data_IF_922039142436
#
_entry.id   IF_922039142436
#
_cell.length_a   1.000
_cell.length_b   1.000
_cell.length_c   1.000
_cell.angle_alpha   90.00
_cell.angle_beta   90.00
_cell.angle_gamma   90.00
#
_symmetry.space_group_name_H-M   'P 1'
#
loop_
_entity.id
_entity.type
_entity.pdbx_description
1 polymer ?
#
# COMPACT_ATOMS: atom_id res chain seq x y z
N UNK A 1 -16.73 -10.50 -3.90
CA UNK A 1 -18.19 -10.68 -3.23
C UNK A 1 -18.04 -11.52 -1.67
N UNK A 2 -17.37 -12.35 -2.22
CA UNK A 2 -17.05 -12.49 -0.02
C UNK A 2 -16.64 -12.14 0.82
N UNK A 3 -15.59 -11.72 -0.01
CA UNK A 3 -14.98 -10.35 1.00
C UNK A 3 -16.11 -8.97 1.18
N UNK A 4 -16.23 -8.92 0.21
CA UNK A 4 -17.47 -7.50 0.44
C UNK A 4 -18.73 -8.04 1.31
N UNK A 5 -19.19 -9.37 1.01
CA UNK A 5 -20.08 -10.10 2.87
C UNK A 5 -19.53 -10.16 3.90
N UNK A 6 -18.39 -10.23 3.70
CA UNK A 6 -18.26 -10.41 5.12
C UNK A 6 -17.91 -9.13 5.53
N UNK A 7 -17.20 -7.86 4.73
CA UNK A 7 -17.11 -6.82 5.49
C UNK A 7 -18.86 -6.28 5.72
N UNK A 8 -19.61 -6.57 5.17
CA UNK A 8 -20.95 -6.35 5.46
C UNK A 8 -21.52 -6.92 6.60
N UNK A 9 -21.16 -8.28 7.08
CA UNK A 9 -21.76 -8.75 7.96
C UNK A 9 -20.62 -8.41 9.41
N UNK A 10 -19.43 -7.88 9.17
CA UNK A 10 -18.74 -6.48 10.06
C UNK A 10 -19.33 -6.01 10.40
N UNK A 11 -19.81 -4.90 9.07
CA UNK A 11 -20.43 -3.56 9.11
C UNK A 11 -21.61 -3.73 10.03
N UNK A 12 -22.76 -5.00 9.76
CA UNK A 12 -23.87 -4.80 10.27
C UNK A 12 -23.67 -5.34 11.85
N UNK A 13 -22.99 -5.71 12.55
CA UNK A 13 -22.31 -6.25 13.46
C UNK A 13 -21.97 -4.72 14.04
N UNK A 14 -20.90 -4.34 13.71
CA UNK A 14 -20.20 -2.81 14.10
C UNK A 14 -21.40 -1.59 14.53
N UNK A 15 -22.38 -2.07 13.26
CA UNK A 15 -23.51 -0.67 13.15
C UNK A 15 -24.60 -0.93 13.99
N UNK A 16 -24.75 -2.00 14.71
CA UNK A 16 -25.79 -2.26 15.80
C UNK A 16 -25.44 -1.73 17.36
N UNK A 17 -24.37 -1.21 16.80
CA UNK A 17 -23.58 -0.63 18.30
C UNK A 17 -23.09 0.62 18.63
N UNK A 18 -23.50 1.26 18.00
CA UNK A 18 -23.25 2.62 17.26
C UNK A 18 -24.72 3.36 16.93
N UNK A 19 -25.88 3.43 17.53
CA UNK A 19 -26.90 4.22 16.84
C UNK A 19 -26.71 5.57 18.43
N UNK A 20 -26.91 6.62 18.09
CA UNK A 20 -27.20 7.98 19.32
C UNK A 20 -25.91 8.05 19.90
N UNK A 21 -25.27 8.98 19.55
CA UNK A 21 -25.30 10.28 19.91
C UNK A 21 -24.33 11.66 19.74
N UNK A 22 -25.03 12.23 18.61
CA UNK A 22 -24.16 13.41 18.09
C UNK A 22 -24.44 14.93 19.30
N UNK A 23 -22.76 14.21 20.17
CA UNK A 23 -22.40 14.69 20.98
C UNK A 23 -20.67 15.11 20.96
N UNK A 24 -20.06 16.10 20.80
CA UNK A 24 -18.37 16.58 20.90
C UNK A 24 -18.03 15.33 20.57
N UNK A 25 -17.72 15.64 19.34
CA UNK A 25 -16.30 14.67 18.57
C UNK A 25 -14.84 15.65 19.64
N UNK A 26 -14.66 15.06 20.78
CA UNK A 26 -13.34 15.57 21.51
C UNK A 26 -12.54 14.78 20.97
N UNK A 27 -11.73 15.65 19.79
CA UNK A 27 -10.36 15.38 19.55
C UNK A 27 -9.87 14.58 20.57
N UNK A 28 -9.77 13.50 20.49
CA UNK A 28 -8.88 12.41 21.60
C UNK A 28 -7.38 12.99 20.80
N UNK A 29 -6.40 13.34 21.76
CA UNK A 29 -4.91 13.86 21.21
C UNK A 29 -4.03 12.46 20.66
N UNK A 30 -3.75 12.53 19.64
CA UNK A 30 -2.72 11.96 18.44
C UNK A 30 -1.78 11.10 19.63
N UNK A 31 -2.08 9.53 19.73
CA UNK A 31 -1.79 8.83 20.12
C UNK A 31 0.15 8.80 20.12
N UNK A 32 0.65 8.51 20.91
CA UNK A 32 2.28 9.46 20.26
C UNK A 32 2.98 7.58 20.25
N UNK A 33 3.37 7.61 19.61
CA UNK A 33 4.55 6.15 19.37
C UNK A 33 5.52 6.29 18.83
N UNK A 34 6.55 4.97 18.96
CA UNK A 34 7.99 5.83 18.82
C UNK A 34 7.49 5.29 16.84
N UNK A 35 8.84 5.51 16.19
CA UNK A 35 9.16 5.63 14.56
C UNK A 35 8.59 7.37 14.30
N UNK A 36 8.16 6.60 12.91
CA UNK A 36 7.53 7.74 12.09
C UNK A 36 6.32 8.84 12.45
N UNK A 37 5.99 9.82 12.79
CA UNK A 37 5.66 10.50 13.08
C UNK A 37 5.12 12.17 13.06
N UNK A 38 4.00 12.67 12.77
CA UNK A 38 3.51 13.32 12.31
C UNK A 38 3.82 15.18 12.78
N UNK A 39 4.22 15.67 12.41
CA UNK A 39 4.82 16.88 12.83
C UNK A 39 4.12 17.48 14.06
N UNK A 40 4.75 18.53 15.12
CA UNK A 40 4.10 19.40 15.84
C UNK A 40 4.03 20.40 14.88
N UNK A 41 2.69 20.67 14.88
CA UNK A 41 1.65 21.92 14.22
C UNK A 41 0.93 23.09 15.19
N UNK A 42 0.69 22.64 15.95
CA UNK A 42 0.10 23.56 17.20
C UNK A 42 0.65 23.82 18.50
N UNK A 43 0.10 25.26 19.02
CA UNK A 43 0.35 25.09 20.61
C UNK A 43 0.20 24.04 21.52
N UNK A 44 0.58 23.62 22.44
CA UNK A 44 0.53 22.15 23.22
C UNK A 44 1.22 21.16 22.98
N UNK A 45 2.05 21.11 21.60
CA UNK A 45 2.65 20.03 21.15
C UNK A 45 1.35 19.40 19.73
N UNK A 46 0.04 20.05 19.61
CA UNK A 46 -0.48 18.94 18.86
C UNK A 46 -0.29 19.07 17.42
N UNK A 47 -0.84 17.64 17.20
CA UNK A 47 -0.28 16.99 15.67
C UNK A 47 -1.23 17.10 14.58
N UNK A 48 -1.89 17.10 13.85
CA UNK A 48 -2.99 17.55 12.30
C UNK A 48 -2.24 16.81 11.60
N UNK A 49 -2.99 15.67 11.40
CA UNK A 49 -3.30 14.83 9.57
C UNK A 49 -3.44 15.81 9.24
N UNK A 50 -4.94 16.71 8.88
CA UNK A 50 -5.12 17.82 8.12
C UNK A 50 -4.36 19.29 7.56
N UNK A 51 -3.67 19.29 8.80
CA UNK A 51 -2.41 20.38 8.42
C UNK A 51 -1.25 19.81 7.35
N UNK A 52 -0.69 18.50 8.21
CA UNK A 52 0.07 18.10 7.52
C UNK A 52 0.16 17.22 5.71
N UNK A 53 -1.29 16.80 5.51
CA UNK A 53 -1.61 16.28 4.19
C UNK A 53 -2.00 17.22 3.28
N UNK A 54 -2.83 18.40 3.99
CA UNK A 54 -2.91 19.71 3.18
C UNK A 54 -1.31 20.06 2.71
N UNK A 55 -0.50 20.27 3.18
CA UNK A 55 0.93 20.50 3.36
C UNK A 55 1.70 20.04 2.13
N UNK A 56 1.42 18.47 2.11
CA UNK A 56 1.72 17.71 1.30
C UNK A 56 1.38 17.83 0.06
N UNK A 57 0.01 18.03 -0.48
CA UNK A 57 -0.65 17.62 -1.40
C UNK A 57 0.00 19.29 -2.18
N UNK A 58 0.04 20.89 -1.37
CA UNK A 58 0.41 21.91 -1.93
C UNK A 58 1.65 21.74 -2.52
N UNK A 59 2.19 21.25 -1.30
CA UNK A 59 4.09 20.88 -2.41
C UNK A 59 4.01 20.24 -3.33
N UNK A 60 3.31 19.29 -3.86
CA UNK A 60 2.87 18.35 -4.86
C UNK A 60 3.10 19.32 -5.96
N UNK A 61 1.81 19.80 -5.66
CA UNK A 61 1.12 20.85 -6.97
C UNK A 61 1.72 22.19 -7.26
N UNK A 62 3.04 22.82 -6.23
CA UNK A 62 3.63 23.59 -6.67
C UNK A 62 4.72 23.28 -7.30
N UNK A 63 5.14 21.77 -6.95
CA UNK A 63 6.49 21.05 -8.06
C UNK A 63 5.79 21.15 -9.48
N UNK A 64 4.71 21.64 -10.11
CA UNK A 64 4.41 21.57 -11.55
C UNK A 64 3.90 22.83 -11.61
N UNK A 65 4.04 23.47 -10.67
CA UNK A 65 3.53 25.24 -11.05
C UNK A 65 2.12 25.72 -11.03
N UNK A 66 1.67 24.64 -9.94
CA UNK A 66 -0.03 25.03 -9.64
C UNK A 66 -0.39 25.59 -8.48
N UNK A 67 0.28 26.72 -8.23
CA UNK A 67 0.20 27.51 -7.12
C UNK A 67 -1.21 27.71 -6.84
N UNK A 68 -1.74 28.17 -7.73
CA UNK A 68 -3.45 28.70 -7.40
C UNK A 68 -4.04 27.55 -6.50
N UNK A 69 -4.00 25.68 -6.95
CA UNK A 69 -4.49 24.88 -6.22
C UNK A 69 -3.97 24.60 -5.35
N UNK A 70 -2.36 24.49 -5.22
CA UNK A 70 -1.88 24.78 -3.95
C UNK A 70 -2.30 25.42 -2.98
N UNK A 71 -2.17 26.60 -2.90
CA UNK A 71 -3.27 27.73 -2.20
C UNK A 71 -4.54 27.52 -1.54
N UNK A 72 -5.48 27.29 -3.01
CA UNK A 72 -6.98 26.41 -2.55
C UNK A 72 -6.61 25.85 -1.40
N UNK A 73 -6.21 24.36 -1.56
CA UNK A 73 -5.68 23.38 -0.45
C UNK A 73 -5.26 23.72 0.63
N UNK A 74 -4.33 24.73 0.64
CA UNK A 74 -4.09 25.40 2.26
C UNK A 74 -5.16 26.10 3.40
N UNK A 75 -5.88 26.85 2.24
CA UNK A 75 -6.83 27.55 2.67
C UNK A 75 -8.04 27.14 2.88
N UNK A 76 -8.49 25.64 2.36
CA UNK A 76 -9.81 24.87 3.15
C UNK A 76 -10.34 24.60 4.31
N UNK A 77 -11.26 25.39 4.25
CA UNK A 77 -11.69 25.16 5.86
C UNK A 77 -12.20 23.90 6.15
N UNK A 78 -12.54 23.32 5.19
CA UNK A 78 -13.58 21.82 5.56
C UNK A 78 -12.81 21.09 5.14
N UNK A 79 -11.26 20.59 5.66
CA UNK A 79 -11.30 19.60 5.24
C UNK A 79 -11.70 18.24 5.34
N UNK A 80 -12.88 17.86 5.96
CA UNK A 80 -13.08 17.22 6.02
C UNK A 80 -14.08 16.15 4.81
N UNK A 81 -14.49 17.51 4.36
CA UNK A 81 -15.46 17.31 3.07
C UNK A 81 -15.14 17.37 1.43
N UNK A 82 -13.97 18.66 1.79
CA UNK A 82 -13.49 19.67 0.74
C UNK A 82 -12.14 18.64 0.14
N UNK A 83 -11.92 17.75 0.77
CA UNK A 83 -10.30 16.77 0.07
C UNK A 83 -10.97 16.80 -1.46
N UNK A 84 -12.09 16.14 -1.53
CA UNK A 84 -11.88 15.28 -2.62
C UNK A 84 -12.00 16.59 -4.16
N UNK A 85 -12.24 17.46 -4.36
CA UNK A 85 -12.12 18.29 -4.84
C UNK A 85 -10.82 18.60 -5.49
N UNK A 86 -9.84 18.99 -4.28
CA UNK A 86 -8.65 18.81 -4.03
C UNK A 86 -7.87 17.81 -4.50
N UNK A 87 -8.40 16.15 -4.68
CA UNK A 87 -7.76 15.61 -4.95
C UNK A 87 -7.95 15.44 -7.17
N UNK A 88 -9.26 15.65 -6.97
CA UNK A 88 -9.48 16.13 -8.42
C UNK A 88 -8.41 17.00 -9.43
N UNK A 89 -8.12 18.44 -8.86
CA UNK A 89 -7.31 19.04 -9.12
C UNK A 89 -5.78 18.52 -9.29
N UNK A 90 -5.35 17.63 -8.22
CA UNK A 90 -4.11 16.93 -8.53
C UNK A 90 -3.90 15.96 -9.58
N UNK A 91 -5.01 15.41 -9.32
CA UNK A 91 -5.02 14.31 -10.79
C UNK A 91 -5.39 14.95 -12.15
N UNK A 92 -5.91 16.02 -12.19
CA UNK A 92 -5.77 17.11 -13.30
C UNK A 92 -4.67 17.82 -13.41
N UNK A 93 -3.73 18.18 -12.61
CA UNK A 93 -2.03 18.06 -12.80
C UNK A 93 -1.38 17.61 -13.32
N UNK A 94 -1.60 15.78 -12.77
CA UNK A 94 -0.66 14.35 -12.87
C UNK A 94 -1.12 14.91 -14.66
N UNK A 95 -2.22 14.93 -15.31
CA UNK A 95 -2.52 14.54 -17.02
C UNK A 95 -1.66 15.65 -17.69
N UNK A 96 -1.14 16.50 -17.66
CA UNK A 96 -0.29 17.31 -18.29
C UNK A 96 0.92 16.62 -19.00
N UNK A 97 1.37 15.95 -18.26
CA UNK A 97 2.92 15.21 -18.95
C UNK A 97 3.06 13.93 -17.79
N UNK A 98 3.66 12.91 -18.45
CA UNK A 98 4.22 12.12 -17.43
C UNK A 98 6.05 12.13 -16.36
N UNK A 99 6.35 13.35 -16.83
CA UNK A 99 7.20 14.53 -16.67
C UNK A 99 6.63 14.79 -15.46
N UNK A 100 5.72 15.54 -15.79
CA UNK A 100 5.06 16.45 -14.44
C UNK A 100 4.05 15.68 -13.36
N UNK A 101 4.06 14.65 -13.71
CA UNK A 101 3.57 13.35 -12.98
C UNK A 101 4.67 12.67 -12.04
N UNK A 102 5.73 12.56 -12.69
CA UNK A 102 6.91 11.99 -11.67
C UNK A 102 7.17 13.83 -11.01
N UNK A 103 6.97 14.67 -11.31
CA UNK A 103 7.21 16.03 -10.41
C UNK A 103 6.69 16.46 -9.27
N UNK A 104 5.51 15.74 -9.65
CA UNK A 104 4.50 16.34 -8.68
C UNK A 104 5.08 15.64 -7.53
N UNK A 105 4.94 13.88 -8.14
CA UNK A 105 5.21 12.82 -7.39
C UNK A 105 6.34 12.61 -6.22
N UNK A 106 7.68 13.58 -6.85
CA UNK A 106 8.81 13.77 -6.19
C UNK A 106 8.52 14.91 -5.15
N UNK A 107 8.32 16.02 -5.42
CA UNK A 107 7.44 17.21 -4.79
C UNK A 107 6.73 16.83 -3.23
N UNK A 108 5.93 15.75 -3.30
CA UNK A 108 4.86 15.83 -2.37
C UNK A 108 5.84 14.56 -1.69
N UNK A 109 6.60 13.46 -1.66
CA UNK A 109 7.37 13.06 -1.17
C UNK A 109 8.87 13.24 -0.22
N UNK A 110 9.28 14.44 -0.99
CA UNK A 110 10.41 15.06 -0.43
C UNK A 110 9.87 16.09 0.87
N UNK A 111 8.57 16.53 0.35
CA UNK A 111 7.94 17.47 1.27
C UNK A 111 7.49 16.35 2.51
N UNK A 112 6.88 15.59 2.53
CA UNK A 112 6.53 14.27 3.41
C UNK A 112 7.74 14.05 4.67
N UNK A 113 8.52 13.51 4.09
CA UNK A 113 10.10 13.61 4.33
C UNK A 113 10.53 14.06 5.22
N UNK A 114 10.84 15.43 4.98
CA UNK A 114 10.66 17.07 5.70
C UNK A 114 10.34 17.35 6.49
N UNK A 115 8.72 16.97 6.53
CA UNK A 115 8.05 17.49 7.44
C UNK A 115 7.53 16.37 8.35
N UNK A 116 7.57 15.09 8.67
CA UNK A 116 7.09 14.01 9.14
C UNK A 116 8.61 13.96 10.16
N UNK A 117 8.50 13.80 11.31
CA UNK A 117 9.81 13.26 12.71
C UNK A 117 9.73 11.77 12.41
N UNK A 118 11.21 11.57 13.22
CA UNK A 118 11.18 10.10 13.58
C UNK A 118 11.51 10.43 15.52
N UNK A 119 10.72 9.37 15.87
CA UNK A 119 10.16 9.63 17.31
C UNK A 119 11.56 8.17 17.82
N UNK A 120 12.25 8.33 18.59
CA UNK A 120 13.27 7.02 19.61
C UNK A 120 12.68 6.95 20.49
N UNK A 121 12.87 5.39 20.96
CA UNK A 121 12.21 5.30 22.39
C UNK A 121 11.99 6.27 23.72
N UNK A 122 13.61 6.95 24.03
CA UNK A 122 13.59 8.09 24.76
C UNK A 122 13.10 9.50 24.67
N UNK A 123 11.72 9.34 23.53
CA UNK A 123 11.12 10.20 23.92
C UNK A 123 11.40 10.99 22.57
N UNK A 124 12.94 11.82 22.25
CA UNK A 124 13.52 12.99 20.95
C UNK A 124 13.11 11.90 20.19
N UNK A 125 12.99 13.18 19.11
CA UNK A 125 12.29 13.41 17.89
C UNK A 125 13.28 13.74 17.26
N UNK A 126 13.80 13.72 15.70
CA UNK A 126 14.37 13.68 14.94
C UNK A 126 13.94 14.37 13.56
N UNK A 127 14.79 14.56 12.21
CA UNK A 127 13.65 14.95 11.27
C UNK A 127 13.97 13.73 10.32
N UNK A 128 12.68 13.29 9.81
CA UNK A 128 12.88 12.08 9.12
C UNK A 128 13.95 12.06 8.02
N UNK A 129 13.90 13.16 7.48
CA UNK A 129 14.67 13.55 6.38
C UNK A 129 16.46 13.14 6.53
N UNK A 130 16.97 13.47 8.02
CA UNK A 130 17.82 12.93 8.22
C UNK A 130 18.04 12.07 8.59
N UNK A 131 16.89 11.16 9.02
CA UNK A 131 17.41 10.03 9.36
C UNK A 131 17.28 8.95 8.42
N UNK A 132 16.55 8.63 7.28
CA UNK A 132 16.65 8.35 6.18
C UNK A 132 18.07 8.63 5.29
N UNK A 133 18.50 9.82 5.34
CA UNK A 133 19.57 10.20 4.50
C UNK A 133 20.99 9.44 5.17
N UNK A 134 21.29 9.43 6.64
CA UNK A 134 21.89 8.42 7.11
C UNK A 134 22.16 6.76 7.00
N UNK A 135 21.36 6.54 5.78
CA UNK A 135 20.88 5.10 5.60
C UNK A 135 22.23 4.52 4.81
N UNK A 136 23.31 4.09 4.79
CA UNK A 136 24.64 3.34 4.50
C UNK A 136 25.33 4.19 4.86
N UNK A 137 25.53 5.55 5.72
CA UNK A 137 26.78 5.45 6.57
C UNK A 137 27.32 4.83 7.47
N UNK A 138 28.37 3.83 7.60
CA UNK A 138 28.80 3.47 8.67
C UNK A 138 29.88 4.47 8.88
N UNK A 139 29.44 4.62 10.21
CA UNK A 139 30.59 5.50 11.27
C UNK A 139 30.29 7.28 11.83
N UNK A 140 29.30 7.64 11.44
CA UNK A 140 28.54 8.64 11.87
C UNK A 140 28.54 8.28 13.57
N UNK A 141 28.96 9.65 14.08
CA UNK A 141 28.47 9.74 15.66
C UNK A 141 27.75 10.73 16.19
N UNK A 142 26.42 10.35 15.81
CA UNK A 142 25.07 10.71 15.89
C UNK A 142 24.21 9.59 16.55
N UNK A 143 23.45 10.47 17.47
CA UNK A 143 22.85 9.93 18.53
C UNK A 143 21.46 8.87 17.92
N UNK A 144 21.53 8.59 17.02
CA UNK A 144 20.40 7.55 16.10
C UNK A 144 20.69 6.41 15.69
N UNK A 145 21.63 5.51 16.38
CA UNK A 145 22.15 4.58 15.84
C UNK A 145 20.71 3.62 15.89
N UNK A 146 20.88 2.59 15.06
CA UNK A 146 19.53 1.59 15.08
C UNK A 146 19.47 0.33 16.59
N UNK A 147 18.64 0.69 16.62
CA UNK A 147 17.77 0.69 17.95
C UNK A 147 18.65 -1.22 18.42
N UNK A 148 18.56 -1.79 17.15
CA UNK A 148 18.63 -3.03 17.53
C UNK A 148 19.14 -3.35 15.94
N UNK A 149 19.95 -4.59 16.32
CA UNK A 149 20.12 -5.06 14.87
C UNK A 149 18.97 -6.33 14.76
N UNK A 150 19.33 -6.21 13.08
CA UNK A 150 18.30 -7.00 12.44
C UNK A 150 18.98 -8.54 12.03
N UNK A 151 18.54 -9.76 11.96
CA UNK A 151 19.09 -10.37 11.93
C UNK A 151 18.37 -11.25 10.49
N UNK A 152 19.15 -12.39 9.97
CA UNK A 152 18.23 -13.09 8.95
C UNK A 152 17.71 -14.42 9.18
N UNK A 153 16.68 -14.97 9.32
CA UNK A 153 15.95 -16.13 9.49
C UNK A 153 15.29 -16.56 8.02
N UNK A 154 15.72 -17.81 7.56
CA UNK A 154 15.14 -18.39 6.29
C UNK A 154 14.51 -19.69 6.52
N UNK A 155 13.40 -19.63 5.75
CA UNK A 155 12.73 -20.92 5.63
C UNK A 155 12.56 -21.21 4.29
N UNK A 156 12.98 -22.71 4.07
CA UNK A 156 12.74 -23.38 2.88
C UNK A 156 10.90 -23.91 2.84
N UNK A 157 10.61 -23.96 1.39
CA UNK A 157 9.73 -24.21 1.45
C UNK A 157 9.93 -26.28 1.34
N UNK A 158 9.70 -27.42 0.86
CA UNK A 158 9.93 -28.67 1.00
C UNK A 158 9.35 -29.00 -0.33
N UNK A 159 8.18 -28.48 -0.81
CA UNK A 159 8.05 -28.92 -2.10
C UNK A 159 8.90 -28.79 -3.23
N UNK A 160 8.93 -29.74 -3.74
CA UNK A 160 9.31 -29.33 -5.20
C UNK A 160 8.90 -28.70 -6.31
N UNK A 161 9.20 -27.66 -6.64
CA UNK A 161 8.77 -26.91 -8.11
C UNK A 161 8.36 -28.24 -9.28
N UNK A 162 6.97 -28.45 -9.91
CA UNK A 162 6.72 -28.82 -10.94
C UNK A 162 6.82 -28.37 -12.13
N UNK A 163 7.90 -28.66 -12.67
CA UNK A 163 7.91 -28.15 -14.07
C UNK A 163 7.79 -27.22 -14.32
N UNK A 164 7.15 -26.57 -15.18
CA UNK A 164 6.66 -25.18 -15.87
C UNK A 164 5.59 -24.57 -14.46
N UNK A 165 5.79 -22.96 -14.35
CA UNK A 165 5.09 -22.24 -13.58
C UNK A 165 3.54 -22.85 -13.98
N UNK A 166 2.92 -22.70 -13.21
CA UNK A 166 1.32 -22.48 -13.41
C UNK A 166 0.17 -21.25 -13.08
N UNK A 167 -0.71 -20.63 -13.79
CA UNK A 167 -1.43 -19.60 -12.91
C UNK A 167 -2.52 -20.42 -11.95
N UNK A 168 -1.93 -19.22 -10.36
CA UNK A 168 -2.19 -20.28 -9.73
C UNK A 168 -4.44 -20.07 -9.25
N UNK A 169 -4.52 -21.47 -8.79
CA UNK A 169 -6.23 -21.70 -8.87
C UNK A 169 -6.72 -20.23 -8.02
N UNK A 170 -7.84 -20.54 -8.47
CA UNK A 170 -9.05 -19.00 -8.02
C UNK A 170 -9.93 -19.50 -7.65
N UNK A 171 -10.09 -19.53 -5.97
CA UNK A 171 -11.80 -19.31 -5.34
C UNK A 171 -12.47 -18.14 -5.57
N UNK A 172 -13.43 -18.83 -5.91
CA UNK A 172 -14.92 -18.01 -6.47
C UNK A 172 -16.15 -18.74 -6.04
N UNK A 173 -16.73 -17.98 -4.80
CA UNK A 173 -18.05 -18.35 -4.74
C UNK A 173 -18.12 -20.26 -4.06
N UNK A 174 -16.78 -20.46 -3.47
CA UNK A 174 -16.86 -22.05 -2.97
C UNK A 174 -16.45 -22.86 -4.35
N UNK A 175 -16.10 -22.50 -4.95
CA UNK A 175 -15.90 -23.22 -6.14
C UNK A 175 -14.17 -22.88 -7.21
N UNK A 176 -13.05 -23.47 -6.81
CA UNK A 176 -11.93 -23.56 -7.72
C UNK A 176 -12.30 -23.42 -9.24
N UNK A 177 -11.76 -22.27 -9.54
CA UNK A 177 -11.40 -22.31 -10.84
C UNK A 177 -9.78 -22.73 -11.33
N UNK A 178 -9.32 -22.83 -12.85
CA UNK A 178 -8.22 -23.36 -13.45
C UNK A 178 -8.44 -23.14 -14.43
N UNK A 179 -6.83 -22.58 -14.74
CA UNK A 179 -6.75 -22.95 -17.13
C UNK A 179 -7.67 -22.35 -17.83
N UNK A 180 -9.02 -23.05 -18.30
CA UNK A 180 -9.73 -22.41 -19.21
C UNK A 180 -10.82 -22.25 -18.96
N UNK A 181 -11.12 -22.80 -16.96
CA UNK A 181 -12.36 -22.17 -16.72
C UNK A 181 -12.24 -21.23 -15.72
N UNK A 182 -10.88 -20.61 -15.81
CA UNK A 182 -10.55 -19.32 -15.04
C UNK A 182 -10.47 -18.41 -16.21
N UNK A 183 -9.98 -18.31 -17.41
CA UNK A 183 -10.40 -17.31 -18.55
C UNK A 183 -12.16 -17.70 -18.82
N UNK A 184 -12.86 -18.61 -18.92
CA UNK A 184 -14.34 -18.44 -18.87
C UNK A 184 -14.77 -17.58 -17.41
N UNK A 185 -14.73 -18.04 -16.21
CA UNK A 185 -15.16 -16.91 -15.62
C UNK A 185 -14.47 -15.44 -15.46
N UNK A 186 -13.46 -15.36 -15.92
CA UNK A 186 -13.00 -13.63 -16.23
C UNK A 186 -13.54 -13.50 -17.50
N UNK A 187 -14.04 -13.54 -18.77
CA UNK A 187 -15.38 -13.98 -20.01
C UNK A 187 -16.59 -13.48 -19.27
N UNK A 188 -16.83 -14.25 -18.02
CA UNK A 188 -18.39 -13.85 -17.50
C UNK A 188 -18.36 -12.68 -16.66
N UNK A 189 -17.55 -12.09 -15.93
CA UNK A 189 -17.00 -10.95 -15.60
C UNK A 189 -17.02 -9.72 -16.56
N UNK A 190 -16.76 -10.22 -17.70
CA UNK A 190 -16.61 -8.85 -18.45
C UNK A 190 -17.79 -8.56 -19.29
N UNK A 191 -18.29 -9.93 -19.39
CA UNK A 191 -19.95 -9.78 -20.49
C UNK A 191 -20.91 -9.60 -19.18
N UNK A 192 -20.63 -9.48 -18.05
CA UNK A 192 -21.52 -9.19 -17.13
C UNK A 192 -20.94 -7.40 -16.06
N UNK A 193 -20.48 -6.40 -17.14
CA UNK A 193 -19.93 -5.33 -17.32
C UNK A 193 -19.02 -5.22 -15.54
N UNK A 194 -18.43 -6.82 -15.10
CA UNK A 194 -18.00 -6.58 -13.73
C UNK A 194 -16.61 -6.01 -13.76
N UNK A 195 -16.27 -6.40 -14.97
CA UNK A 195 -14.67 -6.12 -15.39
C UNK A 195 -14.49 -5.38 -17.03
N UNK A 196 -13.73 -5.34 -17.10
CA UNK A 196 -13.06 -4.93 -18.78
C UNK A 196 -12.66 -6.28 -19.26
N UNK A 197 -13.35 -5.94 -20.61
CA UNK A 197 -13.10 -7.14 -21.76
C UNK A 197 -10.89 -7.29 -21.67
N UNK A 198 -10.42 -6.72 -21.31
CA UNK A 198 -8.76 -6.59 -20.90
C UNK A 198 -8.43 -7.46 -20.06
N UNK A 199 -9.29 -7.32 -18.93
CA UNK A 199 -8.90 -8.18 -17.96
C UNK A 199 -8.80 -9.39 -18.39
N UNK A 200 -10.29 -10.04 -18.87
CA UNK A 200 -10.57 -11.46 -19.77
C UNK A 200 -9.35 -11.83 -20.74
N UNK A 201 -9.11 -10.93 -21.31
CA UNK A 201 -7.74 -11.24 -22.40
C UNK A 201 -6.38 -11.33 -21.42
N UNK A 202 -6.25 -10.34 -20.26
CA UNK A 202 -5.05 -10.57 -19.63
C UNK A 202 -5.22 -11.91 -18.69
N UNK A 203 -6.54 -12.31 -18.35
CA UNK A 203 -6.09 -13.90 -18.05
C UNK A 203 -6.06 -14.74 -18.47
N UNK A 204 -6.62 -14.82 -19.84
CA UNK A 204 -6.06 -15.48 -20.91
C UNK A 204 -5.07 -15.73 -21.56
N UNK A 205 -3.94 -14.38 -21.60
CA UNK A 205 -2.96 -14.48 -21.89
C UNK A 205 -1.87 -15.26 -20.85
N UNK A 206 -2.29 -15.19 -19.63
CA UNK A 206 -1.62 -16.09 -18.56
C UNK A 206 -1.82 -17.08 -18.38
N UNK A 207 -3.07 -17.74 -18.69
CA UNK A 207 -2.86 -18.54 -18.89
C UNK A 207 -2.46 -19.48 -20.08
N UNK A 208 -2.19 -19.39 -21.01
CA UNK A 208 -1.48 -19.26 -22.15
C UNK A 208 0.15 -19.67 -22.16
N UNK A 209 0.86 -18.76 -21.10
CA UNK A 209 1.72 -18.47 -20.82
C UNK A 209 2.25 -19.03 -19.21
N UNK A 210 2.29 -20.57 -19.11
CA UNK A 210 2.68 -21.21 -17.73
C UNK A 210 4.19 -20.47 -17.05
N UNK A 211 5.26 -20.30 -18.01
CA UNK A 211 6.14 -19.58 -17.92
C UNK A 211 6.51 -18.43 -17.20
N UNK A 212 5.31 -17.37 -16.84
CA UNK A 212 5.71 -16.49 -16.26
C UNK A 212 5.42 -16.38 -14.91
N UNK A 213 4.94 -17.25 -14.60
CA UNK A 213 4.65 -17.69 -13.01
C UNK A 213 5.86 -18.91 -12.34
N UNK A 214 6.92 -19.05 -13.15
CA UNK A 214 8.41 -19.87 -12.53
C UNK A 214 9.07 -18.44 -11.74
N UNK A 215 9.11 -18.10 -10.60
CA UNK A 215 9.26 -17.11 -10.14
C UNK A 215 10.94 -17.69 -9.28
N UNK A 216 11.07 -18.73 -9.66
CA UNK A 216 12.47 -19.01 -9.36
C UNK A 216 13.80 -18.25 -9.31
N UNK A 217 14.42 -17.96 -8.48
CA UNK A 217 15.42 -16.62 -8.39
C UNK A 217 14.76 -15.41 -8.68
N UNK A 218 13.70 -14.90 -8.80
CA UNK A 218 12.79 -13.85 -8.55
C UNK A 218 13.17 -13.80 -7.04
N UNK A 219 13.31 -12.12 -6.18
CA UNK A 219 13.25 -11.76 -5.09
C UNK A 219 12.21 -10.84 -5.11
N UNK A 220 11.19 -10.78 -3.86
CA UNK A 220 10.09 -10.19 -3.43
C UNK A 220 9.85 -9.75 -2.04
N UNK A 221 10.39 -8.34 -1.99
CA UNK A 221 10.68 -7.91 -0.95
C UNK A 221 8.94 -7.28 -0.55
N UNK A 222 8.34 -7.71 0.65
CA UNK A 222 6.98 -7.84 0.95
C UNK A 222 6.79 -7.05 2.51
N UNK A 223 6.20 -5.81 2.13
CA UNK A 223 6.19 -4.78 3.36
C UNK A 223 4.72 -4.35 3.39
N UNK A 224 4.83 -5.57 4.52
CA UNK A 224 3.12 -5.85 5.05
C UNK A 224 2.62 -7.77 4.42
N UNK A 225 3.70 -8.40 4.92
CA UNK A 225 3.60 -9.83 4.41
C UNK A 225 2.73 -10.53 4.57
N UNK A 226 2.07 -10.27 6.03
CA UNK A 226 0.59 -10.75 6.43
C UNK A 226 -0.70 -10.01 6.20
N UNK A 227 -0.28 -9.16 5.32
CA UNK A 227 -1.60 -8.58 4.73
C UNK A 227 -2.54 -10.01 4.20
N UNK A 228 -3.96 -9.75 4.44
CA UNK A 228 -5.05 -10.64 3.86
C UNK A 228 -4.87 -10.34 2.24
N UNK A 229 -4.68 -9.46 1.71
CA UNK A 229 -4.57 -8.85 0.19
C UNK A 229 -3.43 -9.29 -0.61
N UNK A 230 -2.24 -9.52 0.63
CA UNK A 230 -0.93 -9.71 -0.26
C UNK A 230 -0.50 -11.02 -0.71
N UNK A 231 0.59 -11.01 -1.50
CA UNK A 231 0.92 -11.97 -3.13
C UNK A 231 1.46 -12.86 -2.41
N UNK A 232 1.69 -13.17 -0.81
CA UNK A 232 2.55 -13.84 -0.29
C UNK A 232 2.88 -15.33 -0.65
N UNK A 233 1.48 -15.93 -0.36
CA UNK A 233 1.26 -17.23 -0.88
C UNK A 233 0.92 -17.85 -2.52
N UNK A 234 0.90 -16.89 -3.23
CA UNK A 234 1.30 -17.29 -5.00
C UNK A 234 2.66 -16.79 -4.80
N UNK A 235 3.42 -16.19 -4.28
CA UNK A 235 4.93 -16.21 -4.82
C UNK A 235 5.55 -17.29 -4.40
N UNK A 236 5.10 -17.95 -2.95
CA UNK A 236 6.12 -18.80 -2.69
C UNK A 236 5.52 -20.20 -3.35
N UNK A 237 4.39 -20.56 -3.95
CA UNK A 237 3.89 -21.24 -4.62
C UNK A 237 4.42 -21.31 -5.78
N UNK A 238 5.00 -20.23 -6.50
CA UNK A 238 5.43 -20.30 -8.00
C UNK A 238 7.03 -20.25 -7.80
N UNK A 239 7.41 -20.44 -6.47
CA UNK A 239 9.15 -20.52 -6.00
C UNK A 239 10.13 -19.61 -6.01
N UNK A 240 9.09 -18.45 -5.40
CA UNK A 240 9.78 -16.79 -5.44
C UNK A 240 10.80 -17.35 -4.39
N UNK A 241 11.70 -16.05 -4.08
CA UNK A 241 12.18 -15.97 -2.95
C UNK A 241 11.81 -14.53 -2.19
N UNK A 242 10.67 -14.59 -1.05
CA UNK A 242 10.12 -13.68 -0.72
C UNK A 242 10.74 -13.49 1.05
N UNK A 243 11.23 -12.07 0.38
CA UNK A 243 11.58 -11.32 2.01
C UNK A 243 10.57 -10.55 2.67
N UNK A 244 10.16 -11.33 3.75
CA UNK A 244 8.45 -10.91 4.74
C UNK A 244 9.08 -9.80 5.88
N UNK A 245 8.41 -8.58 5.48
CA UNK A 245 8.53 -7.37 6.46
C UNK A 245 6.59 -7.70 6.85
N UNK A 246 6.93 -7.81 8.70
CA UNK A 246 5.28 -7.27 9.44
C UNK A 246 6.18 -7.67 10.80
N UNK A 247 5.09 -7.02 11.53
CA UNK A 247 5.14 -6.96 13.10
C UNK A 247 5.63 -8.15 14.10
N UNK A 248 6.23 -7.88 15.06
CA UNK A 248 5.73 -9.25 15.71
C UNK A 248 5.23 -9.59 16.02
N UNK A 249 4.53 -11.04 16.28
CA UNK A 249 3.61 -11.49 17.26
C UNK A 249 2.85 -10.44 18.68
N UNK A 250 1.51 -10.44 18.43
CA UNK A 250 1.16 -9.64 19.35
C UNK A 250 0.15 -10.53 20.10
N UNK A 251 -0.54 -9.87 21.52
CA UNK A 251 -1.28 -10.46 22.05
C UNK A 251 -2.46 -10.49 21.46
N UNK A 252 -2.87 -9.94 20.73
CA UNK A 252 -4.50 -10.88 19.51
C UNK A 252 -3.82 -11.55 18.98
N UNK A 253 -2.59 -11.64 18.34
CA UNK A 253 -2.82 -12.52 17.31
C UNK A 253 -0.77 -13.33 17.41
N UNK A 254 -0.87 -14.04 18.65
CA UNK A 254 0.53 -14.73 19.05
C UNK A 254 1.07 -15.36 18.20
N UNK A 255 0.44 -16.15 17.14
CA UNK A 255 0.92 -17.03 16.25
C UNK A 255 0.95 -17.11 14.97
N UNK A 256 1.20 -15.76 14.75
CA UNK A 256 0.57 -15.25 13.12
C UNK A 256 1.99 -15.52 12.51
N UNK A 257 3.59 -15.16 13.09
CA UNK A 257 4.28 -16.07 12.34
C UNK A 257 4.58 -17.34 12.48
N UNK A 258 4.30 -17.99 13.68
CA UNK A 258 4.28 -19.70 13.20
C UNK A 258 3.16 -19.96 11.97
N UNK A 259 1.63 -19.71 11.98
CA UNK A 259 1.23 -19.79 11.04
C UNK A 259 1.81 -19.45 9.77
N UNK A 260 2.06 -18.21 9.57
CA UNK A 260 3.12 -18.41 8.24
C UNK A 260 3.91 -19.21 7.87
N UNK A 261 4.84 -19.20 8.83
CA UNK A 261 6.23 -20.00 8.80
C UNK A 261 5.79 -21.06 8.06
N UNK A 262 4.65 -22.08 9.10
CA UNK A 262 4.22 -23.59 8.42
C UNK A 262 3.73 -23.60 7.08
N UNK A 263 3.09 -22.93 6.72
CA UNK A 263 2.24 -22.70 5.31
C UNK A 263 3.92 -22.33 4.05
N UNK A 264 4.90 -21.95 4.60
CA UNK A 264 5.94 -21.92 3.78
C UNK A 264 6.39 -23.43 3.25
N UNK A 265 6.25 -24.37 4.07
CA UNK A 265 6.93 -25.63 4.49
C UNK A 265 6.19 -26.29 2.73
N UNK A 266 4.67 -26.02 3.17
CA UNK A 266 4.14 -26.87 1.65
C UNK A 266 4.30 -26.24 0.00
N UNK A 267 5.38 -25.67 0.11
CA UNK A 267 5.32 -24.66 -1.24
C UNK A 267 7.20 -25.04 -1.71
N UNK A 268 7.34 -25.03 -2.93
CA UNK A 268 8.65 -24.75 -3.35
C UNK A 268 9.58 -23.51 -3.04
N UNK A 269 8.71 -22.70 -2.24
CA UNK A 269 9.71 -21.06 -2.40
C UNK A 269 10.31 -21.06 -1.29
N UNK A 270 10.76 -19.57 -0.98
CA UNK A 270 12.03 -19.31 -0.16
C UNK A 270 10.97 -18.20 0.84
N UNK A 271 10.96 -18.23 2.00
CA UNK A 271 10.99 -17.37 3.16
C UNK A 271 12.08 -16.93 4.38
N UNK A 272 12.42 -15.36 4.13
CA UNK A 272 13.49 -14.48 4.40
C UNK A 272 12.80 -13.67 5.23
N UNK A 273 12.70 -13.66 6.77
CA UNK A 273 12.37 -13.17 7.77
C UNK A 273 13.02 -12.18 8.83
N UNK A 274 13.01 -11.34 9.06
CA UNK A 274 13.78 -10.44 10.33
C UNK A 274 13.81 -11.27 11.28
N UNK A 275 14.88 -11.63 12.31
CA UNK A 275 14.62 -11.74 13.38
C UNK A 275 15.33 -11.25 14.08
N UNK A 276 15.48 -11.72 15.82
CA UNK A 276 15.56 -10.72 16.99
C UNK A 276 17.41 -11.23 17.20
N UNK A 277 18.04 -12.23 16.51
CA UNK A 277 18.97 -12.93 17.03
C UNK A 277 19.72 -13.70 15.71
N UNK A 278 20.76 -14.29 15.48
CA UNK A 278 20.92 -15.09 14.77
C UNK A 278 20.81 -16.04 14.90
N UNK A 279 20.16 -16.88 13.63
CA UNK A 279 19.76 -18.28 13.43
C UNK A 279 20.50 -19.46 13.43
N UNK A 280 20.37 -20.02 14.16
CA UNK A 280 21.09 -21.54 14.41
C UNK A 280 20.53 -23.03 13.66
N UNK A 281 20.62 -23.67 13.93
CA UNK A 281 21.02 -25.49 12.93
C UNK A 281 19.64 -25.93 13.94
N UNK A 282 19.50 -25.74 15.51
CA UNK A 282 18.11 -26.09 16.17
C UNK A 282 16.85 -25.40 15.87
N UNK A 283 17.15 -24.33 15.37
CA UNK A 283 16.02 -23.32 15.68
C UNK A 283 14.88 -23.96 14.59
N UNK A 284 13.98 -24.56 15.31
CA UNK A 284 12.24 -24.72 14.49
C UNK A 284 11.71 -23.47 14.06
N UNK A 285 10.27 -24.11 13.49
CA UNK A 285 9.40 -23.27 13.44
C UNK A 285 8.92 -21.98 14.37
N UNK A 286 8.59 -22.95 15.59
CA UNK A 286 8.20 -22.35 17.08
C UNK A 286 9.13 -21.29 17.50
N UNK A 287 10.31 -21.72 17.30
CA UNK A 287 11.65 -20.84 17.89
C UNK A 287 11.56 -19.35 16.93
N UNK A 288 12.06 -19.85 15.70
CA UNK A 288 12.03 -18.61 14.22
C UNK A 288 10.38 -17.62 14.79
N UNK A 289 9.60 -18.02 14.67
CA UNK A 289 8.24 -18.00 14.79
C UNK A 289 7.97 -16.60 15.86
N UNK A 290 8.81 -17.31 17.03
CA UNK A 290 8.40 -16.31 18.06
C UNK A 290 9.72 -15.23 18.15
N UNK A 291 10.75 -15.12 17.70
CA UNK A 291 11.62 -14.18 17.42
C UNK A 291 11.45 -13.11 16.36
N UNK A 292 10.89 -13.87 15.14
CA UNK A 292 10.55 -13.08 14.00
C UNK A 292 9.47 -11.73 13.84
N UNK A 293 9.46 -10.72 13.29
CA UNK A 293 9.25 -9.49 12.43
C UNK A 293 10.04 -8.32 13.03
N UNK A 294 9.52 -7.57 12.24
CA UNK A 294 10.09 -5.82 12.35
C UNK A 294 8.31 -4.70 11.99
N UNK A 295 8.74 -3.70 12.83
CA UNK A 295 7.53 -3.20 12.36
C UNK A 295 8.16 -1.63 11.24
N UNK A 296 7.74 -1.42 10.33
CA UNK A 296 7.81 -0.66 9.33
C UNK A 296 8.50 0.87 9.91
N UNK A 297 7.11 1.25 10.67
CA UNK A 297 7.13 2.62 10.97
C UNK A 297 8.32 3.09 12.34
N UNK A 298 8.17 1.96 13.44
CA UNK A 298 9.14 2.10 14.49
C UNK A 298 10.60 1.45 14.18
N UNK A 299 11.15 0.61 13.56
CA UNK A 299 12.14 0.36 13.28
C UNK A 299 12.47 0.79 11.52
N UNK A 300 12.31 1.44 11.08
CA UNK A 300 12.82 2.20 9.99
C UNK A 300 14.08 1.53 9.69
N UNK A 301 15.32 2.71 10.32
CA UNK A 301 16.56 2.59 10.22
C UNK A 301 17.08 0.95 10.02
N UNK A 302 16.47 0.06 11.23
CA UNK A 302 16.79 -1.45 11.58
C UNK A 302 16.45 -1.89 9.74
N UNK A 303 15.57 -1.66 9.74
CA UNK A 303 14.68 -2.53 8.32
C UNK A 303 15.54 -2.25 7.50
N UNK A 304 16.01 -0.94 7.24
CA UNK A 304 16.66 -0.08 5.63
C UNK A 304 18.36 -1.01 5.49
N UNK A 305 18.85 -0.96 7.07
CA UNK A 305 19.87 -1.57 7.22
C UNK A 305 20.34 -2.80 6.76
N UNK A 306 19.12 -3.55 7.77
CA UNK A 306 18.99 -5.11 7.29
C UNK A 306 18.45 -5.50 5.55
N UNK A 307 17.79 -5.19 5.10
CA UNK A 307 17.26 -4.82 3.45
C UNK A 307 18.88 -4.61 2.74
N UNK A 308 19.38 -3.58 2.81
CA UNK A 308 20.94 -3.53 2.16
C UNK A 308 22.28 -4.10 2.79
N UNK A 309 21.79 -5.11 3.58
CA UNK A 309 22.85 -6.12 4.20
C UNK A 309 23.66 -6.94 3.54
N UNK A 310 24.97 -7.72 3.58
CA UNK A 310 25.19 -8.63 2.56
C UNK A 310 24.24 -9.58 2.59
N UNK A 311 23.29 -10.42 3.89
CA UNK A 311 22.79 -11.12 3.54
C UNK A 311 21.58 -11.49 2.76
N UNK A 312 21.18 -10.16 2.76
CA UNK A 312 20.26 -9.93 1.86
C UNK A 312 20.50 -10.03 0.44
N UNK A 313 21.43 -8.83 0.09
CA UNK A 313 21.78 -8.55 -1.40
C UNK A 313 22.39 -9.63 -1.68
N UNK A 314 22.69 -10.89 -1.27
CA UNK A 314 23.64 -12.23 -1.78
C UNK A 314 22.31 -12.89 -2.16
N UNK A 315 20.77 -12.58 -1.82
CA UNK A 315 19.53 -13.14 -2.74
C UNK A 315 19.28 -12.88 -3.63
N UNK A 316 19.89 -11.72 -4.06
CA UNK A 316 19.65 -10.87 -5.02
C UNK A 316 20.41 -10.94 -6.24
N UNK A 317 20.25 -12.20 -7.10
CA UNK A 317 21.28 -12.27 -8.14
C UNK A 317 21.72 -11.46 -8.94
N UNK A 318 22.99 -11.38 -9.83
CA UNK A 318 23.06 -10.26 -11.04
C UNK A 318 22.03 -9.52 -12.07
N UNK A 319 21.48 -10.71 -11.96
CA UNK A 319 20.72 -10.79 -13.53
C UNK A 319 19.15 -10.42 -12.93
N UNK A 320 18.93 -10.70 -11.31
CA UNK A 320 17.44 -10.82 -10.93
C UNK A 320 16.82 -9.22 -10.44
N UNK A 321 16.05 -9.05 -10.82
CA UNK A 321 15.00 -7.69 -10.26
C UNK A 321 15.14 -8.02 -9.07
N UNK A 322 14.92 -6.76 -8.23
CA UNK A 322 14.40 -6.83 -7.11
C UNK A 322 12.98 -6.05 -7.37
N UNK A 323 12.04 -6.65 -6.29
CA UNK A 323 10.57 -6.16 -6.58
C UNK A 323 10.20 -6.25 -4.95
N UNK A 324 9.50 -4.73 -4.89
CA UNK A 324 9.29 -4.40 -3.46
C UNK A 324 7.71 -4.28 -3.58
N UNK A 325 6.78 -4.72 -2.62
CA UNK A 325 5.28 -4.98 -2.72
C UNK A 325 5.06 -4.09 -1.41
N UNK A 326 4.40 -2.58 -1.22
CA UNK A 326 4.16 -1.45 -0.24
C UNK A 326 2.58 -2.27 0.29
N UNK A 327 2.49 -3.11 0.93
CA UNK A 327 0.94 -3.70 1.09
C UNK A 327 0.53 -3.38 2.75
N UNK A 328 1.21 -2.63 3.60
CA UNK A 328 0.73 -1.99 4.84
C UNK A 328 -0.33 -1.50 4.63
N UNK A 329 -1.68 -1.96 5.26
CA UNK A 329 -3.15 -1.17 5.23
C UNK A 329 -3.52 -1.13 6.83
N UNK A 330 -3.42 0.12 7.42
CA UNK A 330 -4.00 0.54 8.37
C UNK A 330 -5.27 1.62 8.68
N UNK A 331 -6.34 1.78 9.47
CA UNK A 331 -6.85 2.67 9.78
C UNK A 331 -6.20 4.23 10.06
N UNK A 332 -7.22 4.94 9.71
CA UNK A 332 -6.70 6.30 10.13
C UNK A 332 -5.45 7.43 10.16
N UNK A 333 -5.05 7.60 11.01
CA UNK A 333 -3.33 8.56 10.98
C UNK A 333 -2.28 7.47 10.93
N UNK A 334 -2.62 6.46 11.58
CA UNK A 334 -1.41 4.93 11.11
C UNK A 334 -1.48 4.46 9.49
N UNK A 335 -2.16 4.73 8.86
CA UNK A 335 -2.20 4.43 7.51
C UNK A 335 -1.13 5.61 7.24
N UNK A 336 -1.60 6.74 7.00
CA UNK A 336 -0.75 8.04 6.52
C UNK A 336 1.22 7.61 6.89
N UNK A 337 1.40 7.66 8.28
CA UNK A 337 2.35 6.96 8.72
C UNK A 337 3.17 6.02 8.42
N UNK A 338 2.31 4.69 7.67
CA UNK A 338 3.04 3.54 7.63
C UNK A 338 3.09 3.66 5.92
N UNK A 339 2.15 4.89 4.98
CA UNK A 339 2.44 5.52 3.40
C UNK A 339 4.01 5.31 3.20
N UNK A 340 4.20 6.83 4.34
CA UNK A 340 5.16 7.47 4.55
C UNK A 340 6.88 6.58 4.97
N UNK A 341 6.51 5.80 6.19
CA UNK A 341 7.66 4.48 6.30
C UNK A 341 7.96 3.61 4.93
N UNK A 342 7.05 3.12 4.25
CA UNK A 342 6.89 2.47 3.15
C UNK A 342 8.04 3.51 1.91
N UNK A 343 7.28 4.14 1.86
CA UNK A 343 8.45 5.05 1.09
C UNK A 343 9.78 5.52 1.02
N UNK A 344 10.02 5.35 2.74
CA UNK A 344 11.45 5.57 2.86
C UNK A 344 12.46 4.74 2.94
N UNK A 345 11.30 3.37 3.26
CA UNK A 345 12.22 1.64 3.08
C UNK A 345 12.59 1.63 1.71
N UNK A 346 11.24 2.20 0.98
CA UNK A 346 11.72 1.84 -0.56
C UNK A 346 12.62 3.20 -1.33
N UNK A 347 12.74 4.20 -1.00
CA UNK A 347 13.97 5.18 -1.45
C UNK A 347 15.69 4.45 -0.59
N UNK A 348 15.54 4.28 0.52
CA UNK A 348 16.77 3.28 1.42
C UNK A 348 17.06 2.27 0.16
N UNK A 349 16.28 1.37 -0.34
CA UNK A 349 16.62 0.05 -0.98
C UNK A 349 17.16 1.07 -2.53
N UNK A 350 16.49 1.77 -3.11
CA UNK A 350 16.69 1.96 -4.75
C UNK A 350 18.22 2.82 -4.57
N UNK A 351 18.53 3.62 -3.60
CA UNK A 351 19.24 4.07 -3.38
C UNK A 351 20.95 2.99 -3.11
N UNK A 352 20.85 1.64 -2.67
CA UNK A 352 21.40 1.14 -2.63
C UNK A 352 21.44 0.28 -3.63
N UNK A 353 20.85 -0.07 -4.50
CA UNK A 353 20.60 -0.72 -6.18
C UNK A 353 21.67 0.11 -7.04
N UNK A 354 22.47 -0.14 -6.91
CA UNK A 354 23.16 1.30 -8.19
C UNK A 354 23.07 0.64 -9.79
N UNK A 355 22.41 -0.76 -10.06
CA UNK A 355 22.28 -1.38 -11.47
C UNK A 355 21.27 -1.18 -12.17
N UNK A 356 20.13 -1.55 -11.32
CA UNK A 356 18.58 -1.72 -11.49
C UNK A 356 17.78 -1.57 -10.74
N UNK A 357 16.95 -0.03 -11.03
CA UNK A 357 15.94 -0.07 -9.91
C UNK A 357 14.72 -1.25 -9.70
N UNK A 358 14.52 -1.26 -8.05
CA UNK A 358 13.71 -1.91 -8.27
C UNK A 358 12.04 -1.62 -8.53
N UNK A 359 11.55 -2.50 -8.67
CA UNK A 359 9.82 -2.89 -9.83
C UNK A 359 9.37 -2.10 -8.04
N UNK A 360 8.01 -1.65 -8.50
CA UNK A 360 7.42 -1.17 -7.20
C UNK A 360 6.23 -1.87 -7.56
N UNK A 361 5.41 -2.33 -6.26
CA UNK A 361 4.35 -3.19 -6.84
C UNK A 361 3.08 -2.10 -5.62
N UNK A 362 2.13 -1.94 -5.61
CA UNK A 362 1.43 -1.89 -4.64
C UNK A 362 -0.14 -1.78 -4.67
N UNK A 363 -1.65 -2.19 -3.96
CA UNK A 363 -2.62 -1.93 -4.17
C UNK A 363 -3.31 -1.11 -4.09
N UNK A 364 -3.52 -0.74 -5.80
CA UNK A 364 -4.53 0.42 -5.90
C UNK A 364 -6.53 0.19 -5.64
N UNK A 365 -6.78 1.12 -5.24
CA UNK A 365 -8.27 0.95 -4.66
C UNK A 365 -9.41 1.81 -5.84
N UNK A 366 -10.17 1.16 -5.50
CA UNK A 366 -11.57 1.93 -6.98
C UNK A 366 -12.20 3.14 -6.36
N UNK A 367 -11.74 3.21 -4.80
CA UNK A 367 -12.31 4.26 -3.92
C UNK A 367 -11.00 5.53 -4.16
N UNK A 368 -10.54 5.44 -5.32
CA UNK A 368 -9.59 6.67 -5.50
C UNK A 368 -10.06 7.96 -6.84
N UNK A 369 -9.83 8.68 -7.35
CA UNK A 369 -9.49 9.38 -8.22
C UNK A 369 -8.78 9.06 -9.57
N UNK A 370 -9.02 8.50 -10.69
CA UNK A 370 -9.08 6.90 -11.59
C UNK A 370 -8.64 8.35 -12.85
N UNK A 371 -7.72 7.92 -13.83
CA UNK A 371 -8.22 7.99 -15.01
C UNK A 371 -8.61 7.17 -15.60
N UNK A 372 -9.36 7.44 -16.46
CA UNK A 372 -10.83 6.41 -17.16
C UNK A 372 -10.69 6.67 -18.92
N UNK A 373 -11.01 5.46 -19.46
CA UNK A 373 -11.22 5.72 -21.35
C UNK A 373 -13.02 6.26 -21.22
N UNK A 374 -12.89 6.32 -22.75
CA UNK A 374 -14.44 6.59 -23.16
C UNK A 374 -15.37 5.79 -22.49
N UNK A 375 -15.02 4.12 -22.78
CA UNK A 375 -15.59 3.61 -23.10
C UNK A 375 -16.07 2.72 -21.67
N UNK A 376 -15.50 3.05 -20.27
CA UNK A 376 -15.91 3.32 -19.15
C UNK A 376 -16.78 4.10 -18.16
N UNK A 377 -16.50 5.29 -18.93
CA UNK A 377 -17.16 6.44 -19.04
C UNK A 377 -18.83 6.51 -19.55
N UNK A 378 -19.04 5.62 -20.99
CA UNK A 378 -19.80 5.33 -21.47
C UNK A 378 -20.62 4.57 -20.80
N UNK A 379 -20.19 3.12 -20.14
CA UNK A 379 -20.49 2.22 -19.63
C UNK A 379 -21.08 2.53 -18.05
N UNK A 380 -20.66 3.47 -17.52
CA UNK A 380 -20.80 4.20 -16.20
C UNK A 380 -22.52 4.73 -16.66
N UNK A 381 -22.40 5.34 -17.30
CA UNK A 381 -23.37 6.83 -17.91
C UNK A 381 -24.60 5.49 -18.44
N UNK A 382 -24.40 4.34 -18.93
CA UNK A 382 -25.59 3.89 -19.68
C UNK A 382 -26.26 3.15 -17.94
N UNK A 383 -25.02 2.31 -17.28
CA UNK A 383 -25.95 1.87 -15.80
C UNK A 383 -26.33 3.09 -15.14
N UNK A 384 -26.06 4.08 -15.37
CA UNK A 384 -26.60 5.20 -14.38
C UNK A 384 -28.22 5.58 -15.00
N UNK A 385 -28.61 5.65 -16.18
CA UNK A 385 -29.44 5.66 -16.95
C UNK A 385 -30.74 4.27 -16.97
N UNK A 386 -30.30 3.28 -16.66
CA UNK A 386 -30.79 2.09 -15.79
C UNK A 386 -31.26 1.86 -14.08
N UNK A 387 -30.05 3.13 -13.62
CA UNK A 387 -30.34 3.04 -11.88
C UNK A 387 -32.29 3.09 -11.43
N UNK A 388 -32.23 2.33 -10.35
CA UNK A 388 -33.45 2.09 -9.90
C UNK A 388 -34.54 3.25 -9.79
N UNK A 389 -35.49 3.47 -9.65
CA UNK A 389 -36.44 4.81 -9.44
C UNK A 389 -35.89 5.65 -7.99
N UNK A 390 -35.76 4.59 -6.91
CA UNK A 390 -35.53 5.30 -5.83
C UNK A 390 -34.20 5.58 -5.63
N UNK A 391 -33.19 5.44 -6.39
CA UNK A 391 -31.71 6.10 -6.31
C UNK A 391 -31.94 7.57 -7.17
N UNK A 392 -33.19 7.32 -8.52
CA UNK A 392 -33.50 8.30 -9.01
C UNK A 392 -33.58 9.59 -7.86
N UNK A 393 -34.71 9.34 -7.20
CA UNK A 393 -34.74 10.41 -6.25
C UNK A 393 -34.20 10.89 -5.75
N UNK A 394 -33.29 9.85 -4.54
CA UNK A 394 -32.15 10.23 -3.69
C UNK A 394 -31.23 10.69 -4.57
N UNK A 395 -31.14 10.75 -5.79
CA UNK A 395 -30.55 12.06 -6.07
C UNK A 395 -30.83 13.35 -6.94
N UNK A 396 -32.60 13.12 -6.88
CA UNK A 396 -32.86 14.60 -6.74
C UNK A 396 -33.06 15.68 -5.82
N UNK A 397 -33.17 15.04 -4.53
CA UNK A 397 -33.47 15.11 -3.35
C UNK A 397 -31.53 15.72 -2.91
N UNK A 398 -30.48 15.41 -3.74
CA UNK A 398 -29.44 15.60 -3.08
C UNK A 398 -28.38 14.54 -2.18
N UNK A 399 -29.09 13.94 -2.36
CA UNK A 399 -28.70 12.95 -1.21
C UNK A 399 -27.43 11.16 -1.84
N UNK A 400 -27.45 11.70 -3.35
CA UNK A 400 -26.53 10.68 -4.33
C UNK A 400 -26.20 11.70 -5.41
N UNK A 401 -25.12 11.38 -5.57
CA UNK A 401 -24.27 12.45 -6.49
C UNK A 401 -23.93 11.97 -7.49
N UNK A 402 -24.05 11.70 -8.78
CA UNK A 402 -23.29 10.98 -10.01
C UNK A 402 -21.85 11.13 -9.81
N UNK A 403 -20.94 10.49 -10.20
CA UNK A 403 -19.93 10.42 -10.77
C UNK A 403 -19.32 11.78 -11.41
N UNK A 404 -18.30 12.59 -10.86
CA UNK A 404 -17.80 13.83 -12.00
C UNK A 404 -17.11 12.89 -12.94
N UNK A 405 -16.83 12.81 -14.00
CA UNK A 405 -15.87 13.04 -15.39
C UNK A 405 -15.27 14.75 -15.47
N UNK A 406 -13.67 14.64 -15.33
CA UNK A 406 -12.86 15.84 -15.59
C UNK A 406 -12.57 15.65 -16.69
N UNK A 407 -12.54 16.67 -17.72
CA UNK A 407 -11.63 16.69 -18.95
C UNK A 407 -10.56 16.29 -18.49
N UNK A 408 -8.89 16.00 -18.84
CA UNK A 408 -7.06 15.39 -19.15
C UNK A 408 -7.04 16.82 -19.82
N UNK A 409 -5.91 17.87 -19.12
CA UNK A 409 -5.49 18.59 -19.97
C UNK A 409 -4.78 18.35 -21.32
N UNK A 410 -4.40 16.95 -21.33
CA UNK A 410 -4.04 16.41 -23.00
C UNK A 410 -5.71 16.39 -23.45
N UNK A 411 -5.74 16.56 -24.77
CA UNK A 411 -6.70 16.32 -25.77
C UNK A 411 -6.74 15.05 -26.11
N UNK A 412 -6.24 14.01 -24.76
CA UNK A 412 -6.64 12.42 -25.51
C UNK A 412 -7.82 12.11 -24.81
N UNK A 413 -8.84 11.00 -25.36
CA UNK A 413 -10.01 10.65 -24.98
C UNK A 413 -10.12 9.98 -23.05
N UNK A 414 -9.48 10.13 -22.47
CA UNK A 414 -9.08 10.44 -20.90
C UNK A 414 -10.03 11.01 -20.56
N UNK A 415 -10.42 10.74 -19.58
CA UNK A 415 -10.99 11.62 -18.47
C UNK A 415 -10.91 10.97 -16.97
N UNK A 416 -10.81 12.11 -16.37
CA UNK A 416 -10.82 11.96 -14.90
C UNK A 416 -12.07 11.41 -14.14
N UNK A 417 -12.09 10.34 -13.41
CA UNK A 417 -13.22 9.82 -12.51
C UNK A 417 -12.88 10.01 -11.16
N UNK A 418 -13.54 10.52 -10.56
CA UNK A 418 -13.93 10.88 -8.98
C UNK A 418 -14.90 9.87 -8.32
N UNK A 419 -14.09 8.22 -8.08
CA UNK A 419 -14.27 7.48 -7.08
C UNK A 419 -14.34 7.62 -5.57
N UNK A 420 -14.18 8.80 -5.39
CA UNK A 420 -13.36 9.26 -3.75
C UNK A 420 -14.81 8.75 -3.11
N UNK A 421 -14.91 7.78 -1.85
CA UNK A 421 -15.76 7.59 -0.92
C UNK A 421 -15.70 8.41 0.12
N UNK A 422 -16.87 9.63 0.74
CA UNK A 422 -16.65 10.69 1.69
C UNK A 422 -16.50 9.47 3.48
N UNK A 423 -17.03 8.44 3.27
CA UNK A 423 -16.59 7.23 4.51
C UNK A 423 -15.39 6.79 4.98
N UNK A 424 -14.37 6.67 3.73
CA UNK A 424 -13.04 6.53 3.78
C UNK A 424 -12.32 8.05 4.42
N UNK A 425 -12.66 8.77 4.19
CA UNK A 425 -11.82 10.07 4.62
C UNK A 425 -10.44 10.50 4.35
N UNK A 426 -10.05 11.99 4.82
CA UNK A 426 -9.04 11.81 4.05
C UNK A 426 -7.81 11.95 4.34
N UNK A 427 -7.59 11.26 5.15
CA UNK A 427 -6.35 10.64 5.49
C UNK A 427 -5.96 9.17 4.69
N UNK A 428 -7.20 8.57 4.36
CA UNK A 428 -6.75 7.06 3.73
C UNK A 428 -6.63 7.64 2.03
N UNK A 429 -7.69 9.04 1.86
CA UNK A 429 -6.82 9.42 0.47
C UNK A 429 -5.39 9.75 0.53
N UNK A 430 -5.15 10.75 1.41
CA UNK A 430 -3.28 11.22 1.25
C UNK A 430 -2.63 9.52 1.75
N UNK A 431 -3.10 8.81 2.34
CA UNK A 431 -2.44 7.76 2.36
C UNK A 431 -1.73 7.14 1.33
N UNK A 432 -3.10 6.80 0.14
CA UNK A 432 -2.86 6.32 -1.12
C UNK A 432 -2.51 7.40 -2.07
N UNK A 433 -2.66 8.58 -2.07
CA UNK A 433 -1.52 9.56 -2.71
C UNK A 433 -0.31 9.36 -2.41
N UNK A 434 0.62 8.86 -1.60
CA UNK A 434 1.72 9.06 -1.25
C UNK A 434 2.20 7.67 -1.57
N UNK A 435 1.19 6.62 -1.89
CA UNK A 435 1.47 5.40 -2.30
C UNK A 435 1.29 5.19 -3.61
N UNK A 436 0.92 5.84 -4.66
CA UNK A 436 0.85 6.73 -5.80
C UNK A 436 1.58 7.38 -6.51
#
# INVERSE_FOLDING_TARGET
LAVLRRIERERRTSCKKKSVTNKYIIKMPMKLTNGVSFPVTGKNSARSTTSTGKRIMAAALRGVGADKEADAILNEKNWRFGYRKHMENVAVAMSKSNKDCVKLARAGLEEARKIFTYRIKDGKEESLERVVGRVGESGSSSSSKPSREIHTGIVYGEKRFKGQGKLPDVEYEGKTYSGPELVSLAKTFAAQDQALDSFAMSVEEAVKHPEWFDLRGKVFVLIGATSEMGPLDILLQCGATVVALARKNSRSKPDKWKNLLRRVVDTPGKLVIPITRAQTKDDDIETLGNIAGADATSELLEIVNWLNSNSIQKLVAKDSSLHIYCGIYLDGEGFVRASVAMDCIVDGCTNASKNSPPTLLYIDTPSHVHFVSPKIRATSEEYRKKAPAGLKILKSLGFAKAPKYISTYDSSDWEIHDGLSIQQGPNYAVAKFLQR
#
